data_IF_092334816767
#
_entry.id   IF_092334816767
#
_cell.length_a   1.000
_cell.length_b   1.000
_cell.length_c   1.000
_cell.angle_alpha   90.00
_cell.angle_beta   90.00
_cell.angle_gamma   90.00
#
_symmetry.space_group_name_H-M   'P 1'
#
loop_
_entity.id
_entity.type
_entity.pdbx_description
1 polymer ?
#
# COMPACT_ATOMS: atom_id res chain seq x y z
N UNK A 1 -9.15 7.09 -11.56
CA UNK A 1 -10.70 7.01 -11.35
C UNK A 1 -10.74 6.13 -12.33
N UNK A 2 -10.67 5.59 -13.19
CA UNK A 2 -11.53 4.89 -14.34
C UNK A 2 -11.73 2.91 -13.41
N UNK A 3 -10.51 2.83 -12.89
CA UNK A 3 -10.73 1.05 -11.99
C UNK A 3 -11.60 0.92 -11.52
N UNK A 4 -12.20 1.87 -10.80
CA UNK A 4 -13.47 1.54 -9.34
C UNK A 4 -14.74 2.01 -10.52
N UNK A 5 -14.47 2.94 -11.24
CA UNK A 5 -15.84 2.57 -12.08
C UNK A 5 -15.84 1.66 -12.93
N UNK A 6 -15.01 1.14 -13.83
CA UNK A 6 -14.42 0.05 -14.22
C UNK A 6 -15.38 -1.36 -13.44
N UNK A 7 -14.85 -1.65 -12.22
CA UNK A 7 -15.13 -2.44 -11.39
C UNK A 7 -16.96 -2.26 -10.72
N UNK A 8 -17.37 -1.19 -10.93
CA UNK A 8 -18.65 -0.83 -10.01
C UNK A 8 -18.25 -0.97 -8.54
N UNK A 9 -17.14 -0.85 -8.17
CA UNK A 9 -17.20 -1.01 -6.43
C UNK A 9 -17.67 -0.01 -5.88
N UNK A 10 -18.96 -0.04 -5.01
CA UNK A 10 -19.32 1.14 -4.34
C UNK A 10 -19.26 1.19 -2.95
N UNK A 11 -18.57 3.21 -2.52
CA UNK A 11 -17.99 2.85 -1.06
C UNK A 11 -16.81 3.86 -1.52
N UNK A 12 -15.85 3.58 -2.40
CA UNK A 12 -14.71 4.10 -2.56
C UNK A 12 -14.54 5.50 -2.68
N UNK A 13 -15.92 6.11 -3.11
CA UNK A 13 -16.73 7.63 -4.02
C UNK A 13 -15.81 8.98 -2.54
N UNK A 14 -15.72 8.74 -1.47
CA UNK A 14 -15.73 9.85 -0.34
C UNK A 14 -14.56 8.93 0.48
N UNK A 15 -13.24 9.10 1.24
CA UNK A 15 -12.48 8.65 2.29
C UNK A 15 -13.27 8.47 3.47
N UNK A 16 -13.42 7.33 3.97
CA UNK A 16 -14.00 7.14 5.50
C UNK A 16 -13.39 6.42 6.15
N UNK A 17 -13.18 7.04 7.49
CA UNK A 17 -12.40 6.12 8.03
C UNK A 17 -13.04 5.33 9.13
N UNK A 18 -14.19 4.70 9.05
CA UNK A 18 -15.06 4.16 9.46
C UNK A 18 -15.59 2.99 8.28
N UNK A 19 -16.05 1.86 8.91
CA UNK A 19 -16.69 0.79 8.21
C UNK A 19 -15.55 -0.56 6.95
N UNK A 20 -15.99 -0.85 6.27
CA UNK A 20 -15.27 -1.45 5.36
C UNK A 20 -14.46 -0.44 4.20
N UNK A 21 -14.32 0.78 4.66
CA UNK A 21 -13.69 1.38 3.48
C UNK A 21 -12.21 1.00 3.40
N UNK A 22 -11.61 1.26 4.25
CA UNK A 22 -9.90 0.44 4.35
C UNK A 22 -9.86 -0.83 3.74
N UNK A 23 -10.45 -2.20 4.06
CA UNK A 23 -10.54 -3.57 3.22
C UNK A 23 -10.48 -3.42 1.75
N UNK A 24 -12.01 -2.79 1.59
CA UNK A 24 -12.05 -2.10 0.05
C UNK A 24 -11.10 -1.60 -0.46
N UNK A 25 -10.78 -0.32 -0.27
CA UNK A 25 -8.93 0.44 -0.28
C UNK A 25 -7.82 -0.89 -0.83
N UNK A 26 -7.80 -1.23 0.27
CA UNK A 26 -6.94 -2.18 0.37
C UNK A 26 -7.05 -3.16 -0.77
N UNK A 27 -8.18 -4.33 -0.82
CA UNK A 27 -8.39 -5.19 -2.22
C UNK A 27 -8.12 -4.57 -3.44
N UNK A 28 -8.60 -3.06 -3.49
CA UNK A 28 -8.94 -2.13 -4.35
C UNK A 28 -7.58 -1.91 -5.36
N UNK A 29 -5.94 -1.23 -5.05
CA UNK A 29 -5.16 -1.20 -4.45
C UNK A 29 -4.49 -2.63 -5.13
N UNK A 30 -4.65 -3.78 -4.55
CA UNK A 30 -4.28 -5.11 -4.84
C UNK A 30 -4.81 -5.51 -6.27
N UNK A 31 -5.72 -5.38 -6.34
CA UNK A 31 -6.38 -5.70 -7.77
C UNK A 31 -6.08 -5.28 -8.89
N UNK A 32 -5.98 -3.70 -9.02
CA UNK A 32 -5.87 -2.74 -9.66
C UNK A 32 -3.72 -3.26 -9.83
N UNK A 33 -3.20 -3.14 -8.88
CA UNK A 33 -1.58 -3.04 -9.68
C UNK A 33 -1.50 -4.73 -10.22
N UNK A 34 -2.22 -5.85 -9.38
CA UNK A 34 -1.73 -7.11 -10.01
C UNK A 34 -1.76 -6.80 -11.62
N UNK A 35 -3.50 -5.98 -12.07
CA UNK A 35 -3.82 -6.12 -13.76
C UNK A 35 -2.66 -4.92 -14.23
N UNK A 36 -2.48 -3.86 -13.74
CA UNK A 36 -1.48 -3.27 -14.08
C UNK A 36 0.61 -4.03 -14.47
N UNK A 37 0.81 -4.70 -13.71
CA UNK A 37 1.81 -5.51 -13.82
C UNK A 37 1.33 -6.92 -14.69
N UNK A 38 0.58 -7.23 -15.05
CA UNK A 38 -0.06 -8.47 -15.82
C UNK A 38 0.41 -7.71 -17.12
N UNK A 39 -0.09 -6.27 -17.32
CA UNK A 39 0.07 -5.87 -18.68
C UNK A 39 1.11 -5.13 -18.71
N UNK A 40 1.97 -4.72 -17.95
CA UNK A 40 3.52 -4.03 -17.76
C UNK A 40 4.50 -5.49 -18.41
N UNK A 41 3.72 -6.85 -17.98
CA UNK A 41 4.94 -8.03 -18.78
C UNK A 41 4.61 -7.92 -19.87
N UNK A 42 3.18 -8.44 -20.51
CA UNK A 42 3.09 -8.34 -21.77
C UNK A 42 3.54 -7.02 -22.29
N UNK A 43 3.69 -5.81 -22.62
CA UNK A 43 4.37 -4.77 -22.75
C UNK A 43 6.47 -5.50 -23.03
N UNK A 44 6.48 -5.45 -21.68
CA UNK A 44 7.81 -5.82 -21.74
C UNK A 44 8.43 -7.37 -22.48
N UNK A 45 7.72 -8.14 -22.22
CA UNK A 45 8.20 -9.16 -23.07
C UNK A 45 7.70 -9.69 -24.29
N UNK A 46 6.36 -8.70 -24.88
CA UNK A 46 6.02 -8.71 -26.40
C UNK A 46 5.97 -10.41 -26.25
N UNK A 47 5.40 -10.62 -25.51
CA UNK A 47 3.82 -11.49 -24.94
C UNK A 47 2.64 -11.69 -25.42
N UNK A 48 1.60 -12.45 -25.55
CA UNK A 48 0.21 -12.12 -25.26
C UNK A 48 -0.35 -12.35 -24.51
N UNK A 49 0.24 -13.64 -23.85
CA UNK A 49 -0.23 -14.03 -22.93
C UNK A 49 0.89 -14.32 -21.98
N UNK A 50 0.54 -14.61 -20.54
CA UNK A 50 0.88 -14.76 -19.08
C UNK A 50 1.88 -16.31 -18.97
N UNK A 51 0.63 -17.01 -19.46
CA UNK A 51 1.19 -18.50 -19.94
C UNK A 51 2.82 -18.36 -20.68
N UNK A 52 3.01 -17.58 -21.42
CA UNK A 52 4.08 -17.58 -22.11
C UNK A 52 5.54 -17.81 -21.57
N UNK A 53 4.98 -16.87 -20.29
CA UNK A 53 6.25 -16.61 -19.46
C UNK A 53 7.06 -17.87 -18.79
N UNK A 54 5.73 -18.74 -18.67
CA UNK A 54 6.27 -20.30 -17.91
C UNK A 54 7.18 -20.65 -18.72
N UNK A 55 7.52 -20.62 -19.52
CA UNK A 55 8.42 -21.16 -20.30
C UNK A 55 9.96 -20.68 -20.51
N UNK A 56 9.93 -19.29 -19.90
CA UNK A 56 11.21 -18.85 -20.27
C UNK A 56 12.08 -19.24 -19.02
N UNK A 57 13.31 -19.02 -18.85
CA UNK A 57 14.08 -19.36 -17.86
C UNK A 57 13.86 -18.81 -16.61
N UNK A 58 14.63 -19.30 -15.30
CA UNK A 58 14.20 -17.50 -14.32
C UNK A 58 15.58 -16.76 -14.39
N UNK A 59 16.21 -16.57 -15.11
CA UNK A 59 17.19 -15.84 -15.46
C UNK A 59 16.98 -14.84 -16.62
N UNK A 60 15.98 -15.14 -17.34
CA UNK A 60 14.93 -13.98 -18.52
C UNK A 60 14.19 -13.66 -17.43
N UNK A 61 13.02 -14.37 -16.72
CA UNK A 61 11.87 -13.94 -16.18
C UNK A 61 12.42 -12.82 -15.15
N UNK A 62 13.76 -12.69 -14.38
CA UNK A 62 14.27 -11.85 -13.46
C UNK A 62 14.84 -10.55 -14.27
N UNK A 63 15.36 -10.78 -16.02
CA UNK A 63 15.85 -9.56 -16.39
C UNK A 63 14.49 -9.00 -16.63
N UNK A 64 13.42 -9.19 -17.19
CA UNK A 64 12.28 -8.74 -17.31
C UNK A 64 11.88 -8.41 -16.22
N UNK A 65 11.32 -8.34 -14.73
CA UNK A 65 11.00 -8.18 -13.78
C UNK A 65 12.04 -6.61 -13.65
N UNK A 66 12.99 -6.88 -13.60
CA UNK A 66 14.21 -5.67 -13.10
C UNK A 66 13.76 -4.87 -14.91
N UNK A 67 13.26 -4.81 -15.96
CA UNK A 67 13.20 -3.84 -16.74
C UNK A 67 11.64 -3.45 -16.36
N UNK A 68 10.58 -4.29 -16.18
CA UNK A 68 9.65 -3.55 -15.33
C UNK A 68 9.90 -2.62 -14.64
N UNK A 69 10.18 -2.82 -13.46
CA UNK A 69 10.40 -1.81 -12.50
C UNK A 69 11.85 -0.66 -12.71
N UNK A 70 12.59 -0.78 -13.74
CA UNK A 70 13.17 0.39 -13.89
C UNK A 70 12.64 0.57 -14.95
N UNK A 71 11.92 0.46 -16.19
CA UNK A 71 11.03 1.19 -16.85
C UNK A 71 9.68 1.73 -16.69
N UNK A 72 8.87 1.03 -16.43
CA UNK A 72 7.23 1.25 -15.94
C UNK A 72 6.99 1.24 -14.29
N UNK A 73 8.16 1.08 -13.40
CA UNK A 73 7.48 1.58 -12.38
C UNK A 73 8.83 2.26 -11.18
N UNK A 74 9.21 3.23 -12.00
CA UNK A 74 10.70 3.35 -11.02
C UNK A 74 10.47 5.36 -10.55
N UNK A 75 11.48 5.93 -9.71
CA UNK A 75 11.18 7.40 -9.84
C UNK A 75 11.99 7.88 -10.93
N UNK A 76 13.24 7.40 -11.19
CA UNK A 76 14.14 7.90 -11.77
C UNK A 76 13.19 8.16 -13.31
N UNK A 77 12.72 6.97 -13.81
CA UNK A 77 11.36 6.71 -15.12
C UNK A 77 10.31 8.15 -14.92
N UNK A 78 10.23 8.53 -13.90
CA UNK A 78 9.12 9.68 -13.82
C UNK A 78 10.31 10.80 -13.89
N UNK A 79 11.36 11.34 -13.28
CA UNK A 79 12.26 12.18 -13.46
C UNK A 79 12.52 12.21 -14.52
N UNK A 80 13.09 11.00 -15.64
CA UNK A 80 13.65 11.27 -17.01
C UNK A 80 11.96 11.76 -18.05
N UNK A 81 11.09 11.57 -17.42
CA UNK A 81 9.80 12.29 -18.11
C UNK A 81 9.40 13.41 -18.21
N UNK A 82 9.57 13.88 -16.56
CA UNK A 82 8.90 14.94 -16.30
C UNK A 82 10.61 16.46 -17.46
N UNK A 83 11.38 16.00 -17.14
CA UNK A 83 12.52 16.71 -18.32
C UNK A 83 12.80 16.14 -19.97
N UNK A 84 11.49 15.54 -20.11
CA UNK A 84 11.07 15.64 -21.85
C UNK A 84 10.49 16.77 -22.37
N UNK A 85 10.95 17.00 -23.61
CA UNK A 85 9.87 18.00 -24.19
C UNK A 85 8.15 18.16 -24.16
N UNK A 86 7.76 18.98 -23.70
CA UNK A 86 5.92 19.27 -23.97
C UNK A 86 5.28 18.35 -25.06
N UNK A 87 6.12 18.02 -26.43
CA UNK A 87 5.37 17.40 -27.33
C UNK A 87 5.92 15.63 -27.41
N UNK A 88 6.69 15.45 -26.49
CA UNK A 88 7.14 13.96 -26.45
C UNK A 88 6.42 13.44 -24.87
N UNK A 89 5.93 14.70 -24.22
CA UNK A 89 4.94 14.13 -22.98
C UNK A 89 3.68 13.04 -23.29
N UNK A 90 3.95 11.70 -22.56
CA UNK A 90 2.95 10.70 -22.17
C UNK A 90 2.38 11.27 -20.67
N UNK A 91 1.62 11.79 -20.67
CA UNK A 91 0.85 12.31 -19.08
C UNK A 91 0.20 10.39 -18.90
N UNK A 92 -0.68 9.91 -19.84
CA UNK A 92 -1.03 8.93 -19.71
C UNK A 92 0.02 7.48 -18.89
N UNK A 93 0.44 7.41 -19.88
CA UNK A 93 1.88 6.62 -19.37
C UNK A 93 2.65 7.03 -18.25
N UNK A 94 2.71 8.52 -17.74
CA UNK A 94 3.42 8.91 -16.62
C UNK A 94 2.66 8.53 -15.65
N UNK A 95 0.83 8.51 -15.61
CA UNK A 95 -0.01 8.60 -14.57
C UNK A 95 0.29 6.92 -14.30
N UNK A 96 0.37 5.73 -15.30
CA UNK A 96 0.48 4.51 -15.02
C UNK A 96 1.67 4.01 -14.20
N UNK A 97 2.81 5.04 -14.36
CA UNK A 97 4.56 4.66 -13.89
C UNK A 97 4.31 4.98 -12.34
N UNK A 98 3.72 6.49 -11.95
CA UNK A 98 3.27 6.78 -11.05
C UNK A 98 2.16 5.88 -9.74
N UNK A 99 1.55 5.12 -10.33
CA UNK A 99 0.57 4.33 -9.71
C UNK A 99 1.24 2.96 -9.68
N UNK A 100 2.52 2.21 -10.49
CA UNK A 100 3.10 1.33 -10.58
C UNK A 100 4.35 1.27 -9.16
N UNK A 101 4.69 2.45 -9.16
CA UNK A 101 5.88 3.20 -8.28
C UNK A 101 5.49 2.71 -7.01
N UNK A 102 4.50 4.07 -6.75
CA UNK A 102 3.75 4.01 -5.18
C UNK A 102 2.84 3.05 -4.86
N UNK A 103 2.44 2.03 -5.64
CA UNK A 103 1.64 0.77 -5.31
C UNK A 103 2.07 -0.65 -5.12
N UNK A 104 3.40 -0.49 -5.77
CA UNK A 104 4.49 -1.65 -5.65
C UNK A 104 5.35 -1.23 -4.14
N UNK A 105 5.74 0.10 -3.66
CA UNK A 105 6.13 0.14 -1.88
C UNK A 105 4.69 -0.06 -1.10
N UNK A 106 3.75 0.12 -1.65
CA UNK A 106 2.35 -0.36 -0.61
C UNK A 106 2.53 -2.20 -0.41
N UNK A 107 2.64 -2.80 -1.86
CA UNK A 107 2.63 -4.15 -1.47
C UNK A 107 4.29 -4.80 -1.12
N UNK A 108 4.75 -4.17 -1.47
CA UNK A 108 6.07 -4.39 -0.79
C UNK A 108 6.27 -4.12 1.04
N UNK A 109 5.41 -3.11 1.44
CA UNK A 109 5.56 -2.69 2.70
C UNK A 109 4.48 -4.17 3.81
N UNK A 110 3.48 -4.18 2.45
CA UNK A 110 2.07 -5.22 3.12
C UNK A 110 2.97 -6.56 3.05
N UNK A 111 3.63 -7.33 2.32
CA UNK A 111 4.07 -8.02 2.35
C UNK A 111 5.13 -8.59 3.61
N UNK A 112 6.37 -7.13 3.57
CA UNK A 112 6.99 -7.45 4.95
C UNK A 112 6.42 -7.62 6.32
N UNK A 113 5.23 -6.87 6.51
CA UNK A 113 4.60 -7.14 7.51
C UNK A 113 3.97 -8.60 7.57
N UNK A 114 3.40 -8.98 6.50
CA UNK A 114 3.32 -10.38 6.67
C UNK A 114 4.30 -11.05 6.85
N UNK A 115 5.27 -11.31 6.54
CA UNK A 115 6.65 -11.69 7.02
C UNK A 115 7.34 -11.87 8.20
N UNK A 116 6.67 -10.16 8.83
CA UNK A 116 7.43 -10.27 10.25
C UNK A 116 9.07 -9.50 9.49
N UNK A 117 9.13 -8.92 8.78
CA UNK A 117 10.36 -8.49 8.29
C UNK A 117 10.44 -6.69 8.48
N UNK A 118 10.51 -6.07 9.71
CA UNK A 118 10.65 -5.34 10.09
C UNK A 118 12.14 -4.48 9.14
N UNK A 119 12.77 -4.79 8.75
CA UNK A 119 13.77 -4.40 8.36
C UNK A 119 13.22 -3.61 6.76
N UNK A 120 12.48 -4.78 5.83
CA UNK A 120 11.47 -3.71 5.12
C UNK A 120 10.18 -2.49 5.70
N UNK A 121 10.30 -3.21 6.48
CA UNK A 121 9.58 -1.54 7.26
C UNK A 121 10.54 -0.47 7.45
N UNK A 122 11.51 -0.21 8.50
CA UNK A 122 12.07 0.43 8.23
C UNK A 122 12.72 1.37 6.89
N UNK A 123 12.98 0.37 5.84
CA UNK A 123 13.84 0.70 4.39
C UNK A 123 12.47 1.63 3.77
N UNK A 124 11.42 1.14 4.22
CA UNK A 124 10.26 2.10 3.61
C UNK A 124 9.61 3.30 4.25
N UNK A 125 10.22 3.66 5.43
CA UNK A 125 9.92 4.88 6.26
C UNK A 125 10.21 5.87 5.48
N UNK A 126 11.18 6.35 4.89
CA UNK A 126 11.56 7.52 4.25
C UNK A 126 10.90 7.62 3.04
N UNK A 127 10.15 6.57 2.28
CA UNK A 127 8.96 6.76 1.05
C UNK A 127 8.08 7.25 1.77
N UNK A 128 7.42 6.59 2.63
CA UNK A 128 6.40 6.89 3.66
C UNK A 128 6.38 8.78 4.38
N UNK A 129 7.56 8.82 4.74
CA UNK A 129 7.79 10.40 5.19
C UNK A 129 7.26 11.40 3.30
N UNK A 130 7.81 11.07 2.66
CA UNK A 130 7.74 11.84 1.26
C UNK A 130 6.17 11.88 1.13
N UNK A 131 5.65 10.36 0.92
CA UNK A 131 4.44 10.60 1.20
C UNK A 131 3.24 11.44 1.65
N UNK A 132 3.39 11.08 3.06
CA UNK A 132 2.42 11.75 3.92
C UNK A 132 2.81 13.69 3.76
N UNK A 133 4.55 13.83 3.47
CA UNK A 133 4.00 15.43 3.59
C UNK A 133 3.55 16.07 2.58
N UNK A 134 3.62 15.02 1.02
CA UNK A 134 3.33 15.92 0.22
C UNK A 134 1.61 15.55 0.16
N UNK A 135 1.27 14.38 0.20
CA UNK A 135 0.12 14.00 1.25
C UNK A 135 -1.01 15.17 2.27
N UNK A 136 0.15 16.21 2.28
CA UNK A 136 -0.49 17.00 3.21
C UNK A 136 -0.83 16.14 4.97
N UNK A 137 -0.28 15.04 5.34
CA UNK A 137 -0.82 14.31 6.41
C UNK A 137 0.27 15.06 7.71
N UNK A 138 0.26 16.08 8.00
CA UNK A 138 1.43 17.05 9.16
C UNK A 138 1.62 15.76 10.46
N UNK A 139 0.57 14.89 10.96
CA UNK A 139 0.94 14.44 12.09
C UNK A 139 1.41 13.39 11.46
N UNK A 140 1.51 12.29 10.64
CA UNK A 140 2.17 11.08 10.15
C UNK A 140 3.58 11.25 9.68
N UNK A 141 3.40 13.05 8.88
CA UNK A 141 5.01 13.40 8.22
C UNK A 141 5.80 13.17 10.11
N UNK A 142 5.50 14.07 11.08
CA UNK A 142 6.12 14.29 11.90
C UNK A 142 6.87 13.05 13.04
N UNK A 143 5.64 12.53 12.71
CA UNK A 143 5.61 10.69 13.64
C UNK A 143 7.08 9.77 12.59
N UNK A 144 6.58 10.25 11.47
CA UNK A 144 7.33 9.05 10.89
C UNK A 144 9.26 10.09 10.96
N UNK A 145 9.04 11.04 11.27
CA UNK A 145 10.10 12.26 11.14
C UNK A 145 11.10 11.86 12.60
N UNK A 146 10.02 11.88 14.25
CA UNK A 146 10.61 11.45 14.98
C UNK A 146 11.04 9.96 15.19
N UNK A 147 10.12 9.22 14.32
CA UNK A 147 10.78 7.59 14.69
C UNK A 147 12.08 7.83 13.96
N UNK A 148 12.32 8.48 12.81
CA UNK A 148 13.22 8.11 12.09
C UNK A 148 15.00 8.85 13.10
N UNK A 149 14.44 9.92 13.38
CA UNK A 149 15.39 9.98 14.61
C UNK A 149 15.68 9.45 15.55
N UNK A 150 14.85 8.94 16.65
CA UNK A 150 15.18 7.40 17.36
C UNK A 150 15.50 6.78 16.87
N UNK A 151 15.32 5.88 15.65
CA UNK A 151 15.92 5.19 15.34
C UNK A 151 17.53 4.99 14.48
N UNK A 152 17.81 6.33 14.29
CA UNK A 152 19.26 6.43 13.59
C UNK A 152 19.95 7.51 14.48
N UNK A 153 19.62 7.95 15.53
CA UNK A 153 20.66 9.16 16.76
C UNK A 153 20.26 8.52 18.20
N UNK A 154 18.86 8.87 18.36
CA UNK A 154 18.70 9.03 19.57
C UNK A 154 19.24 7.47 20.81
N UNK A 155 17.85 6.70 20.07
CA UNK A 155 17.82 5.45 20.98
C UNK A 155 19.01 4.34 20.86
N UNK A 156 19.64 4.09 22.12
CA UNK A 156 20.74 2.93 22.19
C UNK A 156 20.23 1.55 21.25
N UNK A 157 21.20 0.76 21.21
CA UNK A 157 21.08 -0.53 20.11
C UNK A 157 19.48 -1.64 20.62
N UNK A 158 19.41 -1.71 22.40
CA UNK A 158 18.85 -2.83 22.62
C UNK A 158 17.15 -1.93 22.96
N UNK A 159 17.25 -0.97 22.80
CA UNK A 159 15.94 -0.03 22.66
C UNK A 159 15.75 -0.03 21.06
N UNK A 160 16.23 0.10 20.14
CA UNK A 160 16.26 -0.53 18.80
C UNK A 160 15.27 -1.42 18.50
N UNK A 161 16.34 -2.65 19.07
CA UNK A 161 16.09 -4.07 19.05
C UNK A 161 14.75 -4.03 19.39
N UNK A 162 14.57 -3.62 20.77
CA UNK A 162 13.36 -3.77 21.19
C UNK A 162 11.78 -3.47 20.59
N UNK A 163 11.91 -1.91 20.21
CA UNK A 163 10.94 -1.88 19.67
C UNK A 163 10.52 -2.47 18.08
N UNK A 164 11.81 -2.59 17.17
CA UNK A 164 11.61 -3.12 15.97
C UNK A 164 11.16 -4.69 16.17
N UNK A 165 11.28 -5.64 17.10
CA UNK A 165 10.41 -6.53 17.11
C UNK A 165 9.93 -7.01 17.68
N UNK A 166 9.54 -6.00 19.36
CA UNK A 166 8.51 -6.03 20.23
C UNK A 166 7.00 -5.20 19.87
N UNK A 167 7.83 -3.97 19.02
CA UNK A 167 6.87 -3.21 19.06
C UNK A 167 5.82 -2.80 17.89
N UNK A 168 6.61 -3.35 16.66
CA UNK A 168 5.56 -3.16 15.32
C UNK A 168 4.69 -3.77 15.11
N UNK A 169 5.18 -5.36 15.33
CA UNK A 169 4.38 -6.90 14.80
C UNK A 169 3.85 -7.82 15.84
N UNK A 170 3.45 -8.21 15.66
CA UNK A 170 2.66 -9.46 16.21
C UNK A 170 2.40 -10.58 15.64
N UNK A 171 2.63 -11.95 15.84
CA UNK A 171 1.55 -12.76 15.44
C UNK A 171 1.07 -13.86 16.78
N UNK A 172 -0.23 -13.73 16.37
CA UNK A 172 -0.74 -14.64 17.42
C UNK A 172 -1.26 -15.88 17.04
N UNK A 173 -1.12 -16.27 15.97
CA UNK A 173 -0.74 -17.44 15.00
C UNK A 173 0.35 -18.36 15.29
N UNK A 174 1.61 -18.33 15.56
CA UNK A 174 2.80 -18.52 15.28
C UNK A 174 3.17 -18.81 13.55
N UNK A 175 1.84 -19.13 12.90
CA UNK A 175 1.85 -19.31 11.38
C UNK A 175 2.67 -18.49 10.46
N UNK A 176 3.74 -18.80 9.60
CA UNK A 176 4.57 -17.87 8.52
C UNK A 176 2.83 -17.10 7.77
N UNK A 177 3.10 -15.99 7.86
CA UNK A 177 2.50 -14.94 6.92
C UNK A 177 1.82 -14.41 7.71
N UNK A 178 1.63 -14.38 8.86
CA UNK A 178 0.40 -14.57 9.77
C UNK A 178 0.86 -13.59 11.00
N UNK A 179 1.86 -12.25 10.55
CA UNK A 179 2.15 -11.08 11.10
C UNK A 179 1.26 -10.07 11.02
N UNK A 180 1.09 -8.94 11.63
CA UNK A 180 0.46 -8.04 11.37
C UNK A 180 1.09 -6.87 12.20
N UNK A 181 0.45 -5.48 12.37
CA UNK A 181 0.68 -4.17 13.00
C UNK A 181 -0.04 -4.13 14.46
N UNK A 182 0.73 -4.06 15.47
CA UNK A 182 0.48 -4.53 16.70
C UNK A 182 -0.95 -3.79 17.33
N UNK A 183 -0.71 -2.11 16.71
CA UNK A 183 -1.90 -1.63 16.84
C UNK A 183 -3.27 -2.29 16.27
N UNK A 184 -3.21 -2.72 15.04
CA UNK A 184 -4.42 -3.56 14.56
C UNK A 184 -4.94 -4.78 15.56
N UNK A 185 -3.93 -5.15 16.38
CA UNK A 185 -4.20 -6.11 17.33
C UNK A 185 -4.90 -5.93 18.35
N UNK A 186 -4.68 -4.56 18.73
CA UNK A 186 -5.29 -4.21 20.25
C UNK A 186 -6.52 -3.78 19.70
N UNK A 187 -6.71 -2.88 18.41
CA UNK A 187 -7.95 -2.65 17.98
C UNK A 187 -8.49 -3.98 17.52
N UNK A 188 -8.51 -4.94 17.27
CA UNK A 188 -9.12 -6.49 16.97
C UNK A 188 -9.72 -6.61 18.36
N UNK A 189 -8.88 -6.69 19.77
CA UNK A 189 -9.13 -6.75 20.57
C UNK A 189 -10.51 -6.11 21.50
N UNK A 190 -9.75 -4.79 21.49
CA UNK A 190 -11.38 -3.75 21.86
C UNK A 190 -12.19 -4.05 20.87
N UNK A 191 -12.39 -4.27 19.96
CA UNK A 191 -13.67 -4.25 19.05
C UNK A 191 -13.94 -5.69 19.60
N UNK A 192 -13.53 -6.89 19.87
CA UNK A 192 -14.18 -7.87 20.03
C UNK A 192 -14.59 -7.84 21.74
N UNK A 193 -14.38 -7.25 22.59
CA UNK A 193 -14.44 -7.08 23.78
C UNK A 193 -15.67 -6.32 23.91
N UNK A 194 -15.55 -5.03 23.32
CA UNK A 194 -16.77 -3.84 23.00
C UNK A 194 -17.58 -4.07 22.22
N UNK A 195 -17.97 -4.89 21.63
CA UNK A 195 -18.99 -5.02 19.83
C UNK A 195 -18.58 -6.54 19.88
N UNK A 196 -18.20 -6.93 19.53
CA UNK A 196 -18.51 -9.18 18.95
C UNK A 196 -19.44 -9.88 20.26
N UNK A 197 -18.26 -9.12 21.47
CA UNK A 197 -18.78 -10.61 22.42
C UNK A 197 -18.78 -9.78 23.60
N UNK A 198 -19.32 -8.52 23.18
CA UNK A 198 -20.05 -7.81 25.08
C UNK A 198 -21.22 -8.21 25.16
N UNK A 199 -20.53 -8.28 26.59
CA UNK A 199 -21.87 -8.92 27.89
C UNK A 199 -22.77 -8.02 27.62
N UNK A 200 -24.31 -8.47 27.45
CA UNK A 200 -25.42 -8.22 27.58
C UNK A 200 -26.01 -8.14 28.89
N UNK A 201 -27.17 -7.21 29.31
CA UNK A 201 -28.02 -7.44 30.43
C UNK A 201 -27.93 -6.76 31.16
N UNK A 202 -29.31 -6.48 32.44
CA UNK A 202 -28.97 -5.71 33.77
C UNK A 202 -28.07 -6.43 34.72
N UNK A 203 -27.17 -7.20 34.75
CA UNK A 203 -26.29 -7.77 34.99
C UNK A 203 -24.59 -7.20 34.88
N UNK A 204 -24.63 -6.82 33.77
CA UNK A 204 -23.47 -6.12 33.25
C UNK A 204 -22.54 -5.29 34.19
N UNK A 205 -21.24 -6.34 34.25
CA UNK A 205 -20.00 -5.27 35.61
C UNK A 205 -19.34 -5.39 34.96
N UNK A 206 -17.87 -5.12 35.50
CA UNK A 206 -16.53 -4.81 35.09
C UNK A 206 -15.89 -6.29 35.02
N UNK A 207 -16.29 -6.73 36.20
CA UNK A 207 -15.71 -7.73 36.80
C UNK A 207 -16.39 -9.03 35.99
N UNK A 208 -17.23 -9.09 35.15
CA UNK A 208 -18.24 -9.81 34.56
C UNK A 208 -17.64 -10.30 32.78
N UNK A 209 -17.13 -8.63 32.52
CA UNK A 209 -16.15 -8.84 31.70
C UNK A 209 -15.34 -9.25 31.66
N UNK A 210 -14.27 -8.35 32.73
CA UNK A 210 -12.72 -9.07 33.13
C UNK A 210 -12.73 -10.45 33.13
N UNK A 211 -13.87 -11.16 33.43
CA UNK A 211 -13.87 -12.73 33.62
C UNK A 211 -13.90 -13.52 32.16
N UNK A 212 -14.84 -12.33 31.26
CA UNK A 212 -15.40 -13.29 29.84
C UNK A 212 -14.45 -12.75 28.72
N UNK A 213 -13.62 -11.94 28.92
CA UNK A 213 -12.20 -11.24 28.07
C UNK A 213 -11.38 -12.64 27.56
N UNK A 214 -10.49 -12.85 28.60
CA UNK A 214 -9.83 -14.47 28.09
C UNK A 214 -10.42 -14.92 27.12
N UNK A 215 -11.47 -15.71 27.76
CA UNK A 215 -12.22 -16.68 26.70
C UNK A 215 -12.15 -16.11 24.98
N UNK A 216 -12.14 -14.79 24.66
CA UNK A 216 -12.67 -14.28 23.55
C UNK A 216 -12.04 -14.63 21.98
N UNK A 217 -10.60 -15.18 22.44
CA UNK A 217 -10.01 -15.77 21.36
C UNK A 217 -10.60 -17.17 20.72
N UNK A 218 -10.89 -17.75 21.72
CA UNK A 218 -11.55 -19.15 21.38
C UNK A 218 -12.78 -18.61 20.84
N UNK A 219 -13.53 -18.07 21.35
CA UNK A 219 -15.01 -17.97 20.58
C UNK A 219 -14.89 -17.15 19.13
N UNK A 220 -13.78 -16.34 18.84
CA UNK A 220 -13.54 -16.10 17.34
C UNK A 220 -13.01 -16.92 16.58
N UNK A 221 -12.30 -18.42 17.38
CA UNK A 221 -12.02 -19.31 15.99
C UNK A 221 -13.09 -20.21 15.75
N UNK A 222 -14.01 -21.12 16.58
CA UNK A 222 -15.71 -21.31 16.32
C UNK A 222 -15.96 -20.24 15.08
N UNK A 223 -16.27 -19.07 14.71
CA UNK A 223 -17.04 -18.37 13.53
C UNK A 223 -16.80 -17.85 12.71
N UNK A 224 -15.58 -18.66 12.25
CA UNK A 224 -14.76 -17.88 10.95
C UNK A 224 -14.88 -19.13 9.68
N UNK A 225 -15.72 -18.84 9.06
CA UNK A 225 -16.20 -19.30 7.59
C UNK A 225 -16.04 -17.99 6.69
N UNK A 226 -14.56 -17.85 6.02
CA UNK A 226 -14.67 -16.59 4.54
C UNK A 226 -14.66 -17.57 3.21
N UNK A 227 -15.75 -16.88 2.43
CA UNK A 227 -16.01 -17.50 0.71
C UNK A 227 -15.29 -16.63 0.33
N UNK A 228 -14.72 -16.70 -0.45
CA UNK A 228 -13.49 -15.63 -1.27
C UNK A 228 -14.30 -15.95 -2.59
N UNK A 229 -14.78 -15.33 -3.56
CA UNK A 229 -15.53 -14.68 -4.63
C UNK A 229 -15.27 -13.47 -5.61
N UNK A 230 -14.54 -13.20 -6.03
CA UNK A 230 -14.28 -11.78 -7.07
C UNK A 230 -13.08 -11.56 -7.31
N UNK A 231 -11.89 -11.99 -6.83
CA UNK A 231 -11.07 -11.35 -7.08
C UNK A 231 -9.90 -11.51 -8.37
N UNK A 232 -10.27 -12.81 -9.05
CA UNK A 232 -10.03 -13.23 -10.49
C UNK A 232 -10.89 -12.29 -11.59
N UNK A 233 -12.19 -12.43 -11.68
CA UNK A 233 -12.72 -11.57 -12.62
C UNK A 233 -12.57 -10.39 -12.55
N UNK A 234 -12.33 -9.71 -11.32
CA UNK A 234 -12.01 -8.24 -11.46
C UNK A 234 -10.74 -7.79 -12.42
N UNK A 235 -9.21 -8.47 -11.85
CA UNK A 235 -7.85 -8.62 -13.07
C UNK A 235 -8.00 -8.52 -13.85
N UNK A 236 -9.22 -9.81 -14.43
CA UNK A 236 -9.33 -10.06 -15.41
C UNK A 236 -10.02 -8.67 -16.88
N UNK A 237 -10.67 -8.31 -15.87
CA UNK A 237 -11.78 -7.18 -16.68
C UNK A 237 -10.96 -5.58 -16.91
N UNK A 238 -9.80 -5.37 -15.56
CA UNK A 238 -8.75 -4.24 -15.26
C UNK A 238 -7.89 -4.52 -16.80
N UNK A 239 -7.00 -5.98 -16.72
CA UNK A 239 -6.80 -6.23 -17.96
C UNK A 239 -6.82 -6.16 -19.15
N UNK A 240 -8.31 -6.33 -19.60
CA UNK A 240 -8.78 -6.24 -20.90
C UNK A 240 -8.66 -4.79 -21.56
N UNK A 241 -9.03 -4.05 -20.62
CA UNK A 241 -9.25 -2.56 -20.12
C UNK A 241 -7.73 -1.83 -20.68
N UNK A 242 -6.83 -2.04 -19.26
CA UNK A 242 -5.23 -1.65 -19.64
C UNK A 242 -4.94 -1.90 -20.94
N UNK A 243 -5.36 -3.15 -21.64
CA UNK A 243 -4.54 -4.01 -22.48
C UNK A 243 -5.15 -2.96 -24.22
N UNK A 244 -6.37 -2.75 -24.13
CA UNK A 244 -7.09 -2.38 -25.03
C UNK A 244 -6.58 -0.44 -24.98
N UNK A 245 -6.54 -0.08 -23.66
CA UNK A 245 -6.21 1.39 -23.73
C UNK A 245 -4.69 1.54 -23.95
N UNK A 246 -3.76 0.59 -23.82
CA UNK A 246 -1.97 1.01 -24.24
C UNK A 246 -1.82 1.69 -23.31
N UNK A 247 -2.44 1.68 -22.15
CA UNK A 247 -1.98 2.90 -20.83
C UNK A 247 -0.14 2.68 -20.65
N UNK A 248 0.28 1.70 -21.15
CA UNK A 248 1.70 1.10 -20.47
C UNK A 248 2.53 1.29 -21.60
N UNK A 249 2.09 1.98 -22.95
CA UNK A 249 3.13 1.89 -24.01
C UNK A 249 3.18 3.41 -24.87
N UNK A 250 4.38 4.13 -24.34
CA UNK A 250 4.71 5.64 -25.09
C UNK A 250 3.88 6.21 -26.24
N UNK A 251 3.11 6.64 -26.15
CA UNK A 251 2.26 7.56 -26.91
C UNK A 251 2.49 9.54 -27.08
N UNK A 252 3.76 9.76 -28.04
CA UNK A 252 3.73 11.20 -27.63
C UNK A 252 2.08 12.04 -28.06
N UNK A 253 2.74 12.84 -26.83
CA UNK A 253 2.12 14.29 -26.62
C UNK A 253 0.14 13.84 -25.84
N UNK A 254 0.00 12.35 -25.72
CA UNK A 254 -0.96 12.12 -24.90
C UNK A 254 -1.21 12.64 -23.59
N UNK A 255 -2.35 13.52 -23.78
CA UNK A 255 -2.76 14.08 -22.19
C UNK A 255 -4.03 13.66 -21.71
N UNK A 256 -4.33 13.77 -20.41
CA UNK A 256 -5.63 13.53 -19.91
C UNK A 256 -6.86 14.59 -20.32
N UNK A 257 -8.08 13.78 -20.48
CA UNK A 257 -8.86 14.41 -21.33
C UNK A 257 -9.17 15.61 -20.46
N UNK A 258 -9.35 15.55 -19.24
CA UNK A 258 -10.23 16.32 -18.21
C UNK A 258 -8.92 16.58 -17.05
N UNK A 259 -9.40 17.63 -16.63
CA UNK A 259 -8.34 17.93 -15.34
C UNK A 259 -8.42 17.77 -14.16
N UNK A 260 -9.38 17.32 -13.58
CA UNK A 260 -9.88 16.21 -12.37
C UNK A 260 -9.24 15.16 -12.60
N UNK A 261 -8.51 14.05 -14.03
CA UNK A 261 -7.93 13.24 -14.40
C UNK A 261 -6.38 13.65 -14.38
N UNK A 262 -6.26 14.81 -13.83
CA UNK A 262 -4.54 15.23 -13.81
C UNK A 262 -3.93 14.47 -12.36
N UNK A 263 -2.78 13.82 -12.21
CA UNK A 263 -2.90 13.28 -10.89
C UNK A 263 -1.01 14.13 -10.54
N UNK A 264 -0.78 14.33 -9.73
CA UNK A 264 0.49 15.10 -9.13
C UNK A 264 1.26 13.93 -8.37
N UNK A 265 2.50 13.79 -8.51
CA UNK A 265 3.40 12.80 -7.57
C UNK A 265 3.55 13.53 -6.59
N UNK A 266 2.99 13.19 -5.82
CA UNK A 266 3.14 13.32 -4.39
C UNK A 266 4.21 12.59 -3.26
N UNK A 267 4.98 11.81 -3.67
CA UNK A 267 5.85 11.64 -3.46
C UNK A 267 7.30 12.72 -3.30
N UNK A 268 7.29 13.37 -5.01
CA UNK A 268 8.76 14.32 -5.52
C UNK A 268 7.90 15.87 -4.49
N UNK A 269 6.77 15.78 -4.83
CA UNK A 269 5.60 17.33 -3.53
C UNK A 269 6.34 17.22 -2.03
N UNK A 270 5.96 16.15 -1.81
CA UNK A 270 6.95 15.74 -0.54
C UNK A 270 8.24 15.96 -0.06
N UNK A 271 8.96 15.73 -0.59
CA UNK A 271 10.57 15.46 -0.72
C UNK A 271 10.44 17.16 -1.02
N UNK A 272 9.71 18.08 -2.22
CA UNK A 272 10.33 19.13 -2.16
C UNK A 272 9.79 20.24 -0.72
N UNK A 273 8.71 19.70 -0.09
CA UNK A 273 7.89 20.29 0.52
C UNK A 273 8.89 20.12 1.98
N UNK A 274 9.45 19.03 2.25
CA UNK A 274 10.44 18.85 3.31
C UNK A 274 11.32 19.91 3.08
N UNK A 275 11.80 19.71 2.32
CA UNK A 275 13.12 20.65 1.85
C UNK A 275 13.11 21.71 1.62
N UNK A 276 11.45 22.46 1.64
CA UNK A 276 11.17 23.82 1.74
C UNK A 276 11.17 24.66 2.73
N UNK A 277 11.93 23.99 4.21
CA UNK A 277 12.24 24.45 5.53
C UNK A 277 11.36 24.43 6.72
N UNK A 278 10.07 24.88 5.96
CA UNK A 278 9.03 25.39 6.68
C UNK A 278 8.64 24.28 7.73
N UNK A 279 8.28 22.47 7.58
CA UNK A 279 8.29 21.75 8.21
C UNK A 279 9.27 21.04 8.42
N UNK A 280 10.54 20.88 8.06
CA UNK A 280 11.99 20.48 8.81
C UNK A 280 12.14 21.87 10.35
N UNK A 281 11.47 23.02 9.87
CA UNK A 281 12.00 24.36 11.13
C UNK A 281 10.27 24.20 12.04
N UNK A 282 8.79 23.74 11.74
CA UNK A 282 8.26 23.44 12.74
C UNK A 282 8.74 22.05 13.63
N UNK A 283 9.52 21.02 12.91
CA UNK A 283 9.74 19.94 13.39
C UNK A 283 10.85 20.04 14.34
N UNK A 284 11.43 21.10 14.28
CA UNK A 284 13.47 21.45 15.06
C UNK A 284 12.37 22.21 16.42
N UNK A 285 11.57 23.24 15.91
CA UNK A 285 10.98 24.30 17.12
C UNK A 285 10.82 23.32 18.39
N UNK A 286 9.99 22.57 18.42
CA UNK A 286 8.98 21.91 19.23
C UNK A 286 9.76 20.61 19.80
#
# INVERSE_FOLDING_TARGET
MHAFTVLEWKGLHTVQTWGPFHQQLHEAIYHVTEAHIHDCWRVISWTENLIDLRQKKLEDLYKLATEIVNQLSSSSTVEWMDLQPEDEHDEILWQAILWNRDALHYVHLNEGIRNGDVRIMEQTLPYLLFHFAGGKNLKYTIEILELLQCLHWEWPPDVKDFVKHRGWLMNLTGCPNGFFPIDRGQEHNIRDIKVTHQVQGPNVSWDLMKCISPAIPTLVQVWSSHTDPAKKKDIEKLKGVYHTSEIHVQKDGWCARVKADHVEDIVSLGAAHLFSWKTMQQWWEH
#
